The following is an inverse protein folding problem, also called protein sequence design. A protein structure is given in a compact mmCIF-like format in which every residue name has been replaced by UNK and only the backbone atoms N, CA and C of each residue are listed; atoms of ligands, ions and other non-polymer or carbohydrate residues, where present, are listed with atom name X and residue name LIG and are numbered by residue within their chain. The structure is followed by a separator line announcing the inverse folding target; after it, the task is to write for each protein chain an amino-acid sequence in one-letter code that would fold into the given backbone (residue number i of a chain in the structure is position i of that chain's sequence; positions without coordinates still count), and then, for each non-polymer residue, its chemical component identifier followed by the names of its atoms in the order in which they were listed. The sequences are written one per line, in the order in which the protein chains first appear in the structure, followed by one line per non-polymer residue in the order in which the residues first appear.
data_IF_072538767978
#
_entry.id   IF_072538767978
#
_cell.length_a   1.000
_cell.length_b   1.000
_cell.length_c   1.000
_cell.angle_alpha   90.00
_cell.angle_beta   90.00
_cell.angle_gamma   90.00
#
_symmetry.space_group_name_H-M   'P 1'
#
loop_
_entity.id
_entity.type
_entity.pdbx_description
1 polymer ?
#
# COMPACT_ATOMS: atom_id res chain seq x y z
N UNK A 1 2.00 32.73 9.81
CA UNK A 1 3.03 31.10 10.18
C UNK A 1 1.71 30.36 10.39
N UNK A 2 0.96 29.92 10.01
CA UNK A 2 -0.52 28.79 10.54
C UNK A 2 -0.37 27.87 9.50
N UNK A 3 0.06 28.03 8.58
CA UNK A 3 -0.07 27.36 7.18
C UNK A 3 1.02 26.13 7.73
N UNK A 4 2.19 26.33 8.62
CA UNK A 4 2.98 24.92 8.08
C UNK A 4 2.65 23.67 9.50
N UNK A 5 1.60 23.46 9.66
CA UNK A 5 0.83 22.50 10.99
C UNK A 5 0.43 21.52 9.88
N UNK A 6 -0.33 21.87 8.79
CA UNK A 6 -1.33 21.20 8.14
C UNK A 6 -1.10 19.87 7.56
N UNK A 7 -1.53 18.36 7.47
CA UNK A 7 -0.83 17.10 7.39
C UNK A 7 -0.75 17.30 6.08
N UNK A 8 -1.46 18.25 4.83
CA UNK A 8 -1.40 17.79 3.60
C UNK A 8 0.20 18.78 3.35
N UNK A 9 1.32 19.50 3.74
CA UNK A 9 2.51 19.94 3.73
C UNK A 9 3.38 18.55 4.17
N UNK A 10 3.30 17.97 5.02
CA UNK A 10 4.10 16.92 5.78
C UNK A 10 5.12 15.72 4.71
N UNK A 11 6.00 16.26 4.14
CA UNK A 11 6.95 15.12 3.52
C UNK A 11 7.04 14.00 4.12
N UNK A 12 6.73 13.00 4.10
CA UNK A 12 6.82 11.90 5.45
C UNK A 12 7.98 10.95 4.47
N UNK A 13 8.71 10.62 5.14
CA UNK A 13 10.24 9.69 5.31
C UNK A 13 9.60 8.65 4.35
N UNK A 14 8.64 7.81 4.97
CA UNK A 14 8.26 6.42 4.32
C UNK A 14 7.42 6.55 3.03
N UNK A 15 6.93 8.04 2.79
CA UNK A 15 6.41 8.00 1.35
C UNK A 15 7.37 8.58 0.48
N UNK A 16 8.33 9.06 0.40
CA UNK A 16 9.42 9.25 -0.03
C UNK A 16 9.98 8.35 -0.43
N UNK A 17 10.48 7.21 0.35
CA UNK A 17 10.83 5.89 -0.02
C UNK A 17 10.18 5.19 -1.01
N UNK A 18 8.73 5.24 0.07
CA UNK A 18 7.73 4.31 -1.56
C UNK A 18 7.68 4.77 -2.87
N UNK A 19 7.80 6.46 -3.16
CA UNK A 19 7.41 6.65 -4.41
C UNK A 19 8.56 6.60 -5.11
N UNK A 20 10.02 6.37 -4.40
CA UNK A 20 11.19 5.82 -4.96
C UNK A 20 11.11 4.65 -5.89
N UNK A 21 10.21 3.59 -5.20
CA UNK A 21 10.50 2.21 -5.20
C UNK A 21 9.18 2.05 -6.84
N UNK A 22 8.22 3.61 -6.88
CA UNK A 22 7.59 3.36 -8.36
C UNK A 22 8.01 3.77 -9.16
N UNK A 23 9.05 5.05 -8.77
CA UNK A 23 10.21 5.16 -10.12
C UNK A 23 11.11 4.41 -10.66
N UNK A 24 11.24 3.83 -9.58
CA UNK A 24 12.39 2.05 -9.85
C UNK A 24 11.83 1.50 -10.66
N UNK A 25 10.25 1.08 -10.36
CA UNK A 25 9.27 -0.18 -11.28
C UNK A 25 8.96 0.70 -12.55
N UNK A 26 8.78 2.06 -12.70
CA UNK A 26 8.26 2.40 -14.18
C UNK A 26 9.90 3.08 -15.18
N UNK A 27 10.92 2.34 -14.55
CA UNK A 27 11.99 2.47 -15.13
C UNK A 27 13.00 3.73 -15.09
N UNK A 28 12.68 4.88 -14.02
CA UNK A 28 13.21 6.20 -13.85
C UNK A 28 13.70 6.02 -12.86
N UNK A 29 14.92 5.61 -12.86
CA UNK A 29 15.88 4.85 -11.60
C UNK A 29 16.62 6.23 -11.50
N UNK A 30 16.84 7.30 -12.46
CA UNK A 30 17.39 8.67 -12.09
C UNK A 30 16.43 9.37 -11.30
N UNK A 31 15.47 9.11 -11.01
CA UNK A 31 14.17 9.84 -10.34
C UNK A 31 14.27 9.09 -8.71
N UNK A 32 14.27 7.80 -8.71
CA UNK A 32 14.46 6.39 -7.59
C UNK A 32 15.95 7.39 -6.69
N UNK A 33 16.85 7.34 -7.90
CA UNK A 33 17.95 7.60 -6.82
C UNK A 33 18.06 9.04 -6.35
N UNK A 34 17.43 9.42 -7.07
CA UNK A 34 17.93 11.40 -6.43
C UNK A 34 16.92 11.50 -5.45
N UNK A 35 15.81 10.77 -4.86
CA UNK A 35 15.00 10.73 -3.82
C UNK A 35 15.74 10.38 -2.79
N UNK A 36 16.20 9.11 -3.13
CA UNK A 36 17.06 8.06 -1.61
C UNK A 36 18.23 9.07 -1.23
N UNK A 37 18.93 9.67 -2.38
CA UNK A 37 20.13 10.68 -1.86
C UNK A 37 19.30 11.72 -0.97
N UNK A 38 17.91 12.24 -1.06
CA UNK A 38 17.72 13.26 0.02
C UNK A 38 16.41 12.58 1.29
N UNK A 39 16.64 11.36 0.94
CA UNK A 39 15.56 10.83 1.67
C UNK A 39 16.27 9.35 1.93
N UNK A 40 17.25 8.94 2.61
CA UNK A 40 18.04 7.76 2.60
C UNK A 40 16.87 6.99 3.67
N UNK A 41 17.11 5.34 2.69
CA UNK A 41 16.15 4.46 2.90
C UNK A 41 16.03 4.08 4.61
N UNK A 42 17.42 4.15 5.55
CA UNK A 42 17.28 3.44 6.72
C UNK A 42 17.06 4.89 7.64
N UNK A 43 17.02 6.32 7.49
CA UNK A 43 16.42 7.45 8.04
C UNK A 43 14.97 6.99 8.49
N UNK A 44 15.41 7.73 10.26
CA UNK A 44 14.18 7.33 10.49
C UNK A 44 12.95 8.18 10.21
N UNK A 45 11.73 7.70 10.39
CA UNK A 45 10.52 7.86 10.11
C UNK A 45 10.23 9.14 10.82
N UNK A 46 9.62 10.24 10.22
CA UNK A 46 8.99 11.36 10.83
C UNK A 46 7.46 11.46 11.03
N UNK A 47 6.77 10.47 10.94
CA UNK A 47 5.42 10.19 11.19
C UNK A 47 5.41 10.02 12.95
N UNK A 48 5.58 10.99 13.38
CA UNK A 48 5.75 10.80 15.15
C UNK A 48 4.25 11.34 15.47
N UNK A 49 3.81 10.58 16.81
CA UNK A 49 4.08 9.54 17.60
C UNK A 49 4.52 8.60 16.85
N UNK A 50 3.12 8.09 15.91
CA UNK A 50 2.80 6.81 15.30
C UNK A 50 3.92 6.08 15.18
N UNK A 51 4.79 6.11 14.55
CA UNK A 51 6.33 5.28 14.29
C UNK A 51 7.11 5.55 14.55
N UNK A 52 7.60 6.42 15.89
CA UNK A 52 8.44 6.43 16.92
C UNK A 52 9.27 5.14 16.63
N UNK A 53 10.63 5.49 16.27
CA UNK A 53 11.96 4.57 16.18
C UNK A 53 11.73 3.56 14.44
N UNK A 54 10.84 3.28 13.83
CA UNK A 54 10.67 2.78 12.75
C UNK A 54 11.43 3.82 11.63
N UNK A 55 12.03 3.29 10.73
CA UNK A 55 12.88 3.47 9.23
C UNK A 55 12.07 3.74 8.57
N UNK A 56 12.56 4.95 7.47
CA UNK A 56 11.49 5.55 6.15
C UNK A 56 11.15 3.92 5.47
N UNK A 57 12.12 3.17 5.50
CA UNK A 57 11.79 1.52 4.61
C UNK A 57 11.07 0.30 5.13
N UNK A 58 10.61 0.69 6.38
CA UNK A 58 10.21 0.16 7.01
C UNK A 58 8.94 -0.73 6.62
N UNK A 59 8.34 -0.26 6.25
CA UNK A 59 7.17 -0.72 5.39
C UNK A 59 6.78 -1.66 4.09
N UNK A 60 7.62 -0.13 3.47
CA UNK A 60 7.36 -0.73 2.29
C UNK A 60 8.40 -1.69 1.33
N UNK A 61 9.61 -2.03 2.21
CA UNK A 61 10.79 -2.52 1.47
C UNK A 61 10.40 -3.99 0.73
N UNK A 62 9.45 -4.34 1.18
CA UNK A 62 8.83 -6.17 -0.24
C UNK A 62 8.80 -5.47 -0.81
N UNK A 63 8.12 -4.14 -0.69
CA UNK A 63 7.43 -4.04 -2.76
C UNK A 63 8.53 -3.73 -3.44
N UNK A 64 10.12 -3.63 -3.33
CA UNK A 64 10.71 -3.84 -4.06
C UNK A 64 11.42 -5.15 -4.07
N UNK A 65 11.24 -6.23 -3.20
CA UNK A 65 11.52 -7.53 -3.82
C UNK A 65 12.29 -7.73 -2.38
N UNK A 66 12.42 -7.14 -1.09
CA UNK A 66 14.15 -6.93 -0.31
C UNK A 66 13.56 -7.98 0.61
N UNK A 67 14.11 -9.11 0.72
CA UNK A 67 14.09 -9.88 1.75
C UNK A 67 14.70 -9.77 3.35
N UNK A 68 15.17 -8.65 3.31
CA UNK A 68 15.23 -8.50 4.81
C UNK A 68 14.63 -8.05 5.95
N UNK A 69 14.63 -8.31 7.21
CA UNK A 69 13.53 -8.51 8.11
C UNK A 69 12.87 -6.98 7.96
N UNK A 70 11.81 -6.50 8.03
CA UNK A 70 10.65 -5.45 8.06
C UNK A 70 9.75 -6.02 9.49
N UNK A 71 9.48 -4.33 10.16
CA UNK A 71 8.36 -5.03 11.18
C UNK A 71 7.47 -5.71 11.44
N UNK A 72 7.38 -6.56 10.51
CA UNK A 72 6.22 -7.67 10.65
C UNK A 72 7.27 -8.86 10.19
N UNK A 73 8.09 -8.69 10.08
CA UNK A 73 9.15 -10.56 9.37
C UNK A 73 8.84 -11.71 10.54
N UNK A 74 8.43 -11.32 11.58
CA UNK A 74 8.34 -12.39 12.44
C UNK A 74 6.88 -12.87 12.55
N UNK A 75 5.77 -11.96 11.90
CA UNK A 75 4.44 -12.14 11.62
C UNK A 75 3.90 -13.44 11.16
N UNK A 76 3.03 -14.07 11.64
CA UNK A 76 2.39 -15.20 10.65
C UNK A 76 1.22 -14.73 9.99
N UNK A 77 0.35 -13.65 10.77
CA UNK A 77 -1.07 -13.28 10.27
C UNK A 77 -0.87 -11.96 10.91
N UNK A 78 -1.59 -11.39 10.62
CA UNK A 78 -2.61 -9.88 11.17
C UNK A 78 -3.95 -9.93 11.59
N UNK A 79 -4.53 -9.00 12.00
CA UNK A 79 -6.20 -8.28 12.28
C UNK A 79 -6.26 -7.77 11.35
N UNK A 80 -4.88 -7.32 10.80
CA UNK A 80 -5.06 -5.94 9.08
C UNK A 80 -5.13 -6.34 7.94
N UNK A 81 -5.56 -5.98 7.16
CA UNK A 81 -5.84 -6.33 5.92
C UNK A 81 -4.92 -5.73 4.89
N UNK A 82 -4.18 -4.80 5.52
CA UNK A 82 -2.71 -4.16 4.79
C UNK A 82 -1.66 -5.16 5.23
N UNK A 83 -1.75 -5.42 6.55
CA UNK A 83 -0.37 -5.82 6.90
C UNK A 83 -0.61 -7.93 6.63
N UNK A 84 -1.54 -8.34 6.37
CA UNK A 84 -2.26 -9.12 6.18
C UNK A 84 -1.34 -9.86 4.20
N UNK A 85 -1.68 -8.37 3.34
CA UNK A 85 -1.14 -8.38 2.06
C UNK A 85 0.39 -8.00 2.54
N UNK A 86 1.29 -7.37 3.08
CA UNK A 86 2.44 -7.21 3.17
C UNK A 86 3.25 -8.45 3.82
N UNK A 87 2.60 -9.09 4.42
CA UNK A 87 3.11 -10.47 5.36
C UNK A 87 3.01 -11.70 4.34
N UNK A 88 2.27 -11.56 3.39
CA UNK A 88 2.19 -12.64 2.03
C UNK A 88 3.14 -11.96 1.21
N UNK A 89 3.42 -10.66 0.81
CA UNK A 89 4.09 -10.63 -0.22
C UNK A 89 5.26 -10.74 0.64
N UNK A 90 5.89 -11.03 1.41
CA UNK A 90 7.26 -10.60 2.48
C UNK A 90 7.29 -12.47 2.16
N UNK A 91 6.43 -13.52 2.29
CA UNK A 91 6.83 -14.77 2.60
C UNK A 91 6.58 -15.36 0.83
N UNK A 92 6.14 -14.71 -0.33
CA UNK A 92 6.30 -14.54 -1.92
C UNK A 92 8.14 -15.01 -2.10
N UNK A 93 8.63 -13.48 -1.40
CA UNK A 93 9.96 -12.69 -1.65
C UNK A 93 11.27 -14.18 -1.35
N UNK A 94 10.57 -14.86 -0.31
CA UNK A 94 11.15 -16.07 0.78
C UNK A 94 10.96 -17.26 0.06
N UNK A 95 10.44 -17.22 -0.97
CA UNK A 95 9.97 -18.55 -1.46
C UNK A 95 9.01 -19.72 -0.92
N UNK A 96 8.40 -18.90 0.44
CA UNK A 96 7.32 -19.72 1.24
C UNK A 96 5.75 -19.66 0.79
N UNK A 97 5.48 -20.25 -0.53
CA UNK A 97 4.69 -19.54 -1.59
C UNK A 97 3.25 -20.50 -0.68
N UNK A 98 3.10 -21.77 -0.33
CA UNK A 98 2.08 -22.04 0.76
C UNK A 98 1.62 -20.90 2.07
N UNK A 99 2.36 -20.12 2.25
CA UNK A 99 2.21 -19.41 3.43
C UNK A 99 1.90 -18.32 2.79
N UNK A 100 1.82 -17.55 2.14
CA UNK A 100 1.62 -16.62 1.74
C UNK A 100 -0.09 -16.95 0.49
N UNK A 101 -0.15 -18.23 0.27
CA UNK A 101 -1.21 -18.44 -0.15
C UNK A 101 -2.96 -18.79 1.04
N UNK A 102 -2.20 -19.09 1.93
CA UNK A 102 -3.09 -18.67 3.15
C UNK A 102 -3.60 -17.30 3.53
N UNK A 103 -2.68 -16.38 3.15
CA UNK A 103 -3.06 -15.36 3.64
C UNK A 103 -4.15 -14.52 2.71
N UNK A 104 -3.51 -14.75 1.74
CA UNK A 104 -4.30 -14.37 -0.16
C UNK A 104 -5.41 -14.83 -0.05
N UNK A 105 -5.52 -16.81 0.69
CA UNK A 105 -7.11 -16.86 0.69
C UNK A 105 -8.19 -16.61 1.57
N UNK A 106 -7.44 -15.78 2.77
CA UNK A 106 -8.25 -15.22 3.94
C UNK A 106 -8.42 -13.41 3.29
N UNK A 107 -7.95 -13.49 2.77
CA UNK A 107 -8.08 -11.59 1.70
C UNK A 107 -8.93 -11.91 0.91
N UNK A 108 -8.57 -12.69 -0.25
CA UNK A 108 -9.81 -13.55 -0.77
C UNK A 108 -11.26 -13.58 -0.23
N UNK A 109 -11.18 -14.16 0.69
CA UNK A 109 -12.69 -14.74 1.39
C UNK A 109 -13.12 -13.92 1.37
N UNK A 110 -12.40 -12.24 2.12
CA UNK A 110 -13.52 -10.80 2.42
C UNK A 110 -13.22 -10.27 1.34
N UNK A 111 -13.14 -10.54 -0.15
CA UNK A 111 -13.09 -9.55 -0.87
C UNK A 111 -14.68 -9.56 -1.62
N UNK A 112 -15.28 -8.33 -1.81
CA UNK A 112 -16.72 -8.24 -2.06
C UNK A 112 -16.60 -7.85 -4.01
N UNK A 113 -16.04 -8.67 -4.80
CA UNK A 113 -15.88 -8.41 -6.54
C UNK A 113 -16.72 -7.23 -7.23
N UNK A 114 -18.25 -7.38 -6.24
CA UNK A 114 -18.87 -6.50 -7.10
C UNK A 114 -18.73 -5.28 -6.67
N UNK A 115 -18.58 -4.71 -5.01
CA UNK A 115 -18.72 -3.29 -5.42
C UNK A 115 -16.49 -3.12 -5.00
N UNK A 116 -16.20 -4.00 -5.24
CA UNK A 116 -14.52 -4.00 -5.34
C UNK A 116 -13.96 -3.93 -4.07
N UNK A 117 -13.98 -3.86 -2.90
CA UNK A 117 -13.90 -4.07 -1.35
C UNK A 117 -13.21 -4.75 -1.08
N UNK A 118 -12.09 -4.80 0.07
CA UNK A 118 -12.16 -5.82 1.28
C UNK A 118 -13.23 -5.52 2.21
N UNK A 119 -13.76 -6.45 3.12
CA UNK A 119 -14.36 -6.49 4.51
C UNK A 119 -13.52 -5.21 5.10
N UNK A 120 -14.30 -4.79 5.84
CA UNK A 120 -13.31 -3.45 6.77
C UNK A 120 -12.75 -4.75 8.01
N UNK A 121 -11.46 -4.45 8.09
CA UNK A 121 -10.75 -5.37 9.37
C UNK A 121 -11.52 -3.81 10.43
N UNK A 122 -10.87 -4.54 11.91
CA UNK A 122 -11.44 -3.29 12.53
C UNK A 122 -11.11 -1.99 13.03
N UNK A 123 -9.87 -1.32 12.35
CA UNK A 123 -9.89 -0.43 11.93
C UNK A 123 -10.62 0.52 11.40
N UNK A 124 -10.96 -0.33 10.15
CA UNK A 124 -11.92 -0.07 8.84
C UNK A 124 -13.32 0.63 9.47
N UNK A 125 -13.84 -0.73 10.05
CA UNK A 125 -14.81 -1.04 11.37
C UNK A 125 -15.54 0.31 12.13
N UNK A 126 -14.43 0.99 12.36
CA UNK A 126 -14.35 1.78 13.99
C UNK A 126 -14.76 3.49 12.88
N UNK A 127 -14.30 3.52 11.60
CA UNK A 127 -14.38 5.14 11.00
C UNK A 127 -16.12 4.68 9.62
N UNK A 128 -16.04 3.11 9.24
CA UNK A 128 -17.03 3.01 8.60
C UNK A 128 -16.14 3.52 7.23
N UNK A 129 -15.51 3.50 6.65
CA UNK A 129 -14.98 3.54 5.85
C UNK A 129 -13.96 2.32 4.59
N UNK A 130 -13.71 2.22 3.54
CA UNK A 130 -13.14 1.31 2.89
C UNK A 130 -11.52 1.89 2.19
N UNK A 131 -10.78 1.94 2.51
CA UNK A 131 -9.24 2.84 2.61
C UNK A 131 -9.09 2.12 1.38
N UNK A 132 -8.90 3.08 0.20
CA UNK A 132 -8.49 2.42 -1.47
C UNK A 132 -6.71 1.77 -1.20
N UNK A 133 -5.86 2.08 -0.10
CA UNK A 133 -4.65 1.61 -0.15
C UNK A 133 -4.62 0.22 -0.03
N UNK A 134 -5.54 -0.58 0.93
CA UNK A 134 -5.64 -1.75 1.37
C UNK A 134 -5.98 -2.61 -0.20
N UNK A 135 -6.86 -1.79 -0.82
CA UNK A 135 -7.06 -2.84 -2.06
C UNK A 135 -5.43 -2.27 -3.23
N UNK A 136 -5.53 -1.46 -3.34
CA UNK A 136 -4.38 -1.01 -4.47
C UNK A 136 -3.48 -2.65 -3.53
N UNK A 137 -3.04 -2.80 -2.51
CA UNK A 137 -1.60 -3.77 -1.64
C UNK A 137 -2.30 -5.04 -2.41
N UNK A 138 -3.74 -5.42 -1.92
CA UNK A 138 -4.50 -6.82 -2.46
C UNK A 138 -4.05 -6.96 -4.12
N UNK A 139 -3.87 -5.70 -5.16
CA UNK A 139 -4.10 -5.90 -6.56
C UNK A 139 -2.90 -6.35 -6.67
N UNK A 140 -1.46 -6.20 -5.71
CA UNK A 140 -0.30 -6.10 -6.06
C UNK A 140 -0.35 -7.42 -5.17
N UNK A 141 -0.64 -7.95 -4.64
CA UNK A 141 -0.29 -9.53 -3.99
C UNK A 141 -1.33 -9.79 -5.13
N UNK A 142 -2.12 -9.71 -5.96
CA UNK A 142 -2.95 -10.44 -6.90
C UNK A 142 -2.11 -10.91 -8.16
N UNK A 143 -1.37 -9.83 -8.27
CA UNK A 143 -0.30 -9.63 -9.18
C UNK A 143 0.65 -10.73 -9.03
N UNK A 144 1.51 -10.94 -8.03
CA UNK A 144 2.14 -11.65 -7.08
C UNK A 144 2.12 -13.23 -7.11
N UNK A 145 0.92 -13.54 -6.80
CA UNK A 145 -0.10 -14.82 -7.23
C UNK A 145 -0.12 -15.45 -8.12
N UNK A 146 -0.49 -14.06 -9.05
CA UNK A 146 -0.91 -14.72 -10.53
C UNK A 146 -2.74 -14.86 -10.78
N UNK A 147 -3.02 -14.74 -9.95
CA UNK A 147 -4.82 -14.51 -10.03
C UNK A 147 -4.90 -13.18 -10.74
N UNK A 148 -5.01 -13.20 -12.13
CA UNK A 148 -5.41 -12.47 -13.44
C UNK A 148 -6.92 -11.97 -13.36
N UNK A 149 -7.74 -12.97 -12.51
CA UNK A 149 -9.34 -12.60 -12.63
C UNK A 149 -9.48 -11.22 -11.34
N UNK A 150 -8.73 -11.54 -10.34
CA UNK A 150 -8.99 -10.71 -9.19
C UNK A 150 -8.44 -9.00 -9.32
N UNK A 151 -7.29 -9.54 -10.14
CA UNK A 151 -5.90 -8.31 -10.96
C UNK A 151 -6.84 -7.38 -11.63
N UNK A 152 -7.82 -8.01 -12.55
CA UNK A 152 -8.76 -7.30 -13.92
C UNK A 152 -9.99 -6.62 -12.82
N UNK A 153 -10.11 -7.09 -12.30
CA UNK A 153 -11.40 -6.24 -11.46
C UNK A 153 -10.82 -5.27 -10.82
N UNK A 154 -9.83 -5.35 -9.70
CA UNK A 154 -9.41 -4.67 -9.14
C UNK A 154 -8.95 -3.42 -9.62
N UNK A 155 -8.09 -3.77 -11.09
CA UNK A 155 -7.14 -2.68 -12.04
C UNK A 155 -8.49 -1.77 -12.66
N UNK A 156 -9.67 -2.52 -12.78
CA UNK A 156 -11.01 -1.58 -13.33
C UNK A 156 -11.72 -1.11 -12.49
N UNK A 157 -11.29 -1.33 -10.66
CA UNK A 157 -11.88 -0.42 -10.19
C UNK A 157 -11.10 0.69 -9.80
N UNK A 158 -9.85 0.63 -9.19
CA UNK A 158 -8.80 1.65 -9.23
C UNK A 158 -8.92 2.55 -10.03
N UNK A 159 -8.81 2.14 -11.70
CA UNK A 159 -9.35 3.28 -12.59
C UNK A 159 -10.48 4.24 -12.73
N UNK A 160 -11.58 3.26 -12.44
CA UNK A 160 -12.94 4.19 -12.22
C UNK A 160 -12.67 5.24 -11.09
N UNK A 161 -12.25 5.13 -10.24
CA UNK A 161 -11.85 5.27 -8.70
C UNK A 161 -10.42 6.44 -8.94
N UNK A 162 -10.12 6.50 -9.73
CA UNK A 162 -8.62 7.68 -10.01
C UNK A 162 -9.79 8.89 -10.53
N UNK A 163 -8.85 10.20 -9.68
CA UNK A 163 -9.50 11.68 -10.17
C UNK A 163 -8.84 12.00 -11.11
N UNK A 164 -9.91 12.58 -11.83
CA UNK A 164 -9.30 13.53 -13.47
C UNK A 164 -7.91 14.04 -13.20
N UNK A 165 -7.48 14.51 -12.26
CA UNK A 165 -5.64 15.12 -11.91
C UNK A 165 -4.55 13.73 -12.01
N UNK A 166 -5.64 12.56 -11.68
CA UNK A 166 -4.24 11.25 -11.58
C UNK A 166 -4.48 10.50 -10.35
N UNK A 167 -4.86 11.36 -9.35
CA UNK A 167 -4.66 10.74 -7.59
C UNK A 167 -5.71 9.84 -7.46
N UNK A 168 -5.74 9.38 -5.79
CA UNK A 168 -7.03 8.96 -5.50
C UNK A 168 -7.36 9.40 -4.32
N UNK A 169 -8.38 9.41 -3.48
CA UNK A 169 -8.94 9.69 -2.57
C UNK A 169 -8.36 8.73 -1.62
N UNK A 170 -8.25 8.97 -0.25
CA UNK A 170 -7.93 7.46 0.57
C UNK A 170 -8.89 6.26 0.79
N UNK A 171 -9.89 7.01 0.79
CA UNK A 171 -10.98 5.61 1.73
C UNK A 171 -12.20 6.56 0.42
N UNK A 172 -13.07 4.96 0.61
CA UNK A 172 -14.78 5.25 0.52
C UNK A 172 -15.60 4.88 1.12
N UNK A 173 -17.00 5.26 1.22
CA UNK A 173 -17.66 5.61 2.49
C UNK A 173 -18.70 3.84 2.05
N UNK A 174 -19.52 3.54 3.02
CA UNK A 174 -20.29 2.47 2.59
C UNK A 174 -21.10 2.36 1.46
N UNK A 175 -21.68 3.64 0.71
CA UNK A 175 -22.19 3.97 -0.69
C UNK A 175 -21.43 4.10 -1.34
N UNK A 176 -20.23 3.58 -0.88
CA UNK A 176 -19.08 3.59 -2.16
C UNK A 176 -18.57 5.10 -2.57
N UNK A 177 -18.87 6.10 -2.24
CA UNK A 177 -18.47 7.79 -2.77
C UNK A 177 -17.20 7.98 -1.65
N UNK A 178 -16.43 8.69 -2.93
CA UNK A 178 -15.17 8.83 -2.34
C UNK A 178 -15.42 9.87 -0.94
N UNK A 179 -13.99 9.53 0.12
CA UNK A 179 -13.86 9.86 1.11
C UNK A 179 -12.75 10.01 1.39
N UNK A 180 -11.94 11.39 2.41
CA UNK A 180 -10.83 11.41 2.83
C UNK A 180 -10.59 12.28 1.70
N UNK A 181 -8.70 12.55 1.70
CA UNK A 181 -7.68 12.99 1.16
C UNK A 181 -6.86 12.56 -0.22
N UNK A 182 -6.81 13.14 -1.36
CA UNK A 182 -5.94 12.91 -2.19
C UNK A 182 -4.72 12.63 -1.44
N UNK A 183 -3.55 11.46 -1.01
CA UNK A 183 -2.33 11.47 -0.73
C UNK A 183 -1.59 10.63 -1.65
N UNK A 184 0.36 10.86 -1.06
CA UNK A 184 1.17 10.13 -2.04
C UNK A 184 0.93 8.86 -2.05
N UNK A 185 0.77 8.10 -0.98
CA UNK A 185 0.60 6.55 -0.66
C UNK A 185 -0.72 5.74 -1.30
N UNK A 186 -1.64 6.51 -0.95
CA UNK A 186 -2.65 5.70 -1.93
C UNK A 186 -2.32 5.99 -3.24
N UNK A 187 -1.93 6.70 -4.30
CA UNK A 187 -1.66 7.25 -5.30
C UNK A 187 -0.76 6.33 -5.92
N UNK A 188 0.64 6.13 -5.15
CA UNK A 188 1.70 5.20 -5.36
C UNK A 188 1.50 3.90 -5.58
N UNK A 189 0.34 3.73 -4.68
CA UNK A 189 0.09 2.05 -4.36
C UNK A 189 -1.03 1.75 -5.41
N UNK A 190 -2.06 2.43 -6.07
CA UNK A 190 -2.66 2.23 -6.87
C UNK A 190 -2.03 2.37 -8.14
N UNK A 191 -1.12 3.43 -8.60
CA UNK A 191 -0.13 3.07 -9.63
C UNK A 191 0.43 1.88 -9.78
N UNK A 192 1.14 1.20 -8.61
CA UNK A 192 1.71 0.20 -8.69
C UNK A 192 1.09 -0.82 -9.06
N UNK A 193 -0.64 -1.46 -8.73
CA UNK A 193 -1.80 -2.11 -8.69
C UNK A 193 -1.64 -2.08 -10.57
N UNK A 194 -1.77 -0.59 -10.87
CA UNK A 194 -2.22 -0.84 -12.40
C UNK A 194 -1.21 -0.64 -13.25
N UNK A 195 0.15 -0.92 -12.89
CA UNK A 195 1.34 -1.24 -13.63
C UNK A 195 0.94 -2.30 -14.42
N UNK A 196 1.83 -2.67 -15.59
CA UNK A 196 1.89 -3.84 -15.94
C UNK A 196 2.66 -5.06 -15.54
#
# INVERSE_FOLDING_TARGET
MAEQGHSEHRVYNQSQYLLSILFKKVGRNDLAQKIRMKHPPDEPDNDLPRRKGHRSNDRWCILEGDIKPFYLANRINSSYNDEKALIALYWLERNRRQAAERLWNDLYSRYDPVRGVLQMDKADAERNLYPVYKIALFGILAKRIQNMEVLANIQKKLVAWQHRSGGWETDRKIDLTPDGVANLETTVLSTMALLP
#
